data_IF_880717947990
#
_entry.id   IF_880717947990
#
_cell.length_a   1.000
_cell.length_b   1.000
_cell.length_c   1.000
_cell.angle_alpha   90.00
_cell.angle_beta   90.00
_cell.angle_gamma   90.00
#
_symmetry.space_group_name_H-M   'P 1'
#
loop_
_entity.id
_entity.type
_entity.pdbx_description
1 polymer ?
#
# COMPACT_ATOMS: atom_id res chain seq x y z
N UNK A 1 4.61 1.73 -37.36
CA UNK A 1 5.44 1.77 -36.39
C UNK A 1 5.13 0.82 -35.12
N UNK A 2 5.86 -0.24 -35.11
CA UNK A 2 4.64 -0.79 -33.54
C UNK A 2 5.47 -0.09 -32.76
N UNK A 3 4.82 0.19 -31.56
CA UNK A 3 4.98 0.77 -30.47
C UNK A 3 5.26 -0.40 -29.46
N UNK A 4 7.21 -0.73 -28.88
CA UNK A 4 7.22 -1.54 -28.50
C UNK A 4 6.61 -1.66 -26.56
N UNK A 5 6.15 -2.31 -26.21
CA UNK A 5 5.38 -2.11 -25.14
C UNK A 5 6.48 -1.51 -24.22
N UNK A 6 5.23 0.19 -23.56
CA UNK A 6 6.45 0.45 -22.31
C UNK A 6 6.36 -0.02 -21.47
N UNK A 7 8.13 -0.52 -20.97
CA UNK A 7 8.14 -1.18 -19.58
C UNK A 7 8.46 0.19 -18.57
N UNK A 8 7.83 0.32 -17.45
CA UNK A 8 7.90 1.28 -16.16
C UNK A 8 8.87 0.50 -15.47
N UNK A 9 9.79 1.49 -15.29
CA UNK A 9 11.00 0.48 -13.95
C UNK A 9 11.00 1.68 -12.86
N UNK A 10 11.19 1.16 -11.62
CA UNK A 10 10.89 1.79 -10.04
C UNK A 10 12.34 1.45 -9.68
N UNK A 11 13.72 2.69 -9.00
CA UNK A 11 14.13 2.07 -8.53
C UNK A 11 14.34 2.88 -7.13
N UNK A 12 15.15 1.73 -6.09
CA UNK A 12 15.17 2.44 -4.92
C UNK A 12 16.63 2.21 -4.55
N UNK A 13 17.02 2.71 -3.44
CA UNK A 13 18.02 2.74 -2.07
C UNK A 13 17.92 2.16 -0.99
N UNK A 14 18.36 1.67 -0.45
CA UNK A 14 18.53 0.80 0.80
C UNK A 14 20.35 0.91 1.79
N UNK A 15 20.05 1.47 2.74
CA UNK A 15 21.64 1.87 3.68
C UNK A 15 21.47 1.83 4.90
N UNK A 16 22.37 0.66 5.35
CA UNK A 16 22.78 0.47 6.80
C UNK A 16 23.65 0.75 6.90
N UNK A 17 24.10 1.33 8.03
CA UNK A 17 25.56 1.17 9.02
C UNK A 17 25.43 0.98 10.11
N UNK A 18 26.85 0.03 10.84
CA UNK A 18 26.46 -0.50 12.03
C UNK A 18 27.64 -2.17 12.25
N UNK A 19 27.39 -2.76 13.46
CA UNK A 19 27.79 -3.82 13.73
C UNK A 19 27.02 -4.85 13.70
N UNK A 20 26.77 -5.95 13.33
CA UNK A 20 26.27 -7.16 13.87
C UNK A 20 26.70 -8.08 14.54
N UNK A 21 28.65 -7.62 14.95
CA UNK A 21 28.98 -8.13 16.12
C UNK A 21 28.45 -8.24 17.39
N UNK A 22 27.77 -7.47 17.84
CA UNK A 22 27.01 -7.66 19.26
C UNK A 22 26.32 -8.89 19.35
N UNK A 23 25.33 -9.37 18.04
CA UNK A 23 24.57 -10.43 18.53
C UNK A 23 23.31 -9.62 17.87
N UNK A 24 22.23 -10.75 17.48
CA UNK A 24 21.05 -10.30 16.79
C UNK A 24 20.24 -9.52 18.34
N UNK A 25 20.04 -9.65 19.12
CA UNK A 25 19.33 -8.60 20.04
C UNK A 25 19.83 -7.37 20.36
N UNK A 26 20.92 -6.71 19.69
CA UNK A 26 21.60 -6.20 20.45
C UNK A 26 22.03 -4.98 19.44
N UNK A 27 22.25 -5.46 17.92
CA UNK A 27 22.35 -4.17 17.16
C UNK A 27 21.37 -3.41 16.22
N UNK A 28 21.89 -2.35 15.62
CA UNK A 28 20.36 -1.57 15.41
C UNK A 28 20.54 -1.68 14.10
N UNK A 29 19.02 -2.20 14.30
CA UNK A 29 18.03 -1.76 12.64
C UNK A 29 17.81 -0.51 11.77
N UNK A 30 17.89 0.62 12.28
CA UNK A 30 17.72 1.28 11.70
C UNK A 30 18.27 1.57 10.42
N UNK A 31 17.84 2.24 9.45
CA UNK A 31 18.46 2.36 8.02
C UNK A 31 17.68 3.37 7.45
N UNK A 32 18.28 3.91 5.78
CA UNK A 32 17.56 4.39 5.28
C UNK A 32 17.13 3.91 3.93
N UNK A 33 16.05 4.60 3.57
CA UNK A 33 15.85 4.16 2.26
C UNK A 33 15.08 5.34 1.12
N UNK A 34 15.79 5.75 -0.44
CA UNK A 34 15.32 6.62 -1.20
C UNK A 34 14.86 6.06 -2.26
N UNK A 35 14.24 6.42 -2.99
CA UNK A 35 13.08 6.18 -4.45
C UNK A 35 13.58 7.09 -5.00
N UNK A 36 14.65 7.86 -6.19
CA UNK A 36 14.87 8.79 -7.07
C UNK A 36 13.50 8.93 -8.30
N UNK A 37 13.06 9.84 -8.49
CA UNK A 37 13.24 11.23 -8.55
C UNK A 37 13.06 12.15 -7.01
N UNK A 38 12.33 11.36 -6.39
CA UNK A 38 11.85 11.11 -4.87
C UNK A 38 12.78 12.22 -4.33
N UNK A 39 13.21 13.57 -3.77
CA UNK A 39 14.18 13.95 -2.62
C UNK A 39 13.83 13.61 -1.00
N UNK A 40 12.93 12.63 -0.76
CA UNK A 40 12.14 12.33 0.37
C UNK A 40 13.18 10.65 0.90
N UNK A 41 13.73 10.70 1.73
CA UNK A 41 14.39 9.74 2.91
C UNK A 41 13.60 9.25 3.85
N UNK A 42 13.38 8.16 3.86
CA UNK A 42 12.72 7.53 5.14
C UNK A 42 13.41 7.15 5.85
N UNK A 43 13.46 6.84 7.13
CA UNK A 43 14.23 6.45 8.33
C UNK A 43 13.07 5.25 8.30
N UNK A 44 13.70 3.88 8.52
CA UNK A 44 13.19 2.48 8.60
C UNK A 44 13.52 2.00 9.37
N UNK A 45 12.95 0.49 9.94
CA UNK A 45 13.32 0.17 10.67
C UNK A 45 12.84 -1.48 10.84
N UNK A 46 12.80 -2.49 11.13
CA UNK A 46 12.33 -4.37 11.54
C UNK A 46 10.99 -3.65 12.47
N UNK A 47 10.12 -4.44 12.33
CA UNK A 47 9.00 -4.24 12.98
C UNK A 47 9.15 -4.55 14.49
N UNK A 48 8.35 -3.95 15.70
CA UNK A 48 9.01 -4.35 16.69
C UNK A 48 8.93 -5.96 17.53
N UNK A 49 8.29 -6.81 17.30
CA UNK A 49 8.28 -8.02 17.37
C UNK A 49 10.05 -8.72 17.01
N UNK A 50 10.66 -7.73 15.79
CA UNK A 50 11.64 -8.13 15.36
C UNK A 50 12.73 -7.21 15.69
N UNK A 51 12.49 -6.56 16.85
CA UNK A 51 13.75 -5.26 18.10
C UNK A 51 13.54 -4.16 17.40
N UNK A 52 12.83 -3.75 16.20
CA UNK A 52 12.73 -2.93 15.71
C UNK A 52 12.21 -1.93 16.43
N UNK A 53 12.52 -0.13 16.22
CA UNK A 53 11.97 1.03 17.20
C UNK A 53 10.83 0.97 16.48
N UNK A 54 9.52 1.44 17.29
CA UNK A 54 7.68 1.52 17.09
C UNK A 54 7.92 3.09 16.50
N UNK A 55 8.67 3.81 17.17
CA UNK A 55 8.26 5.11 16.18
C UNK A 55 8.65 5.15 14.65
N UNK A 56 9.10 3.73 14.32
CA UNK A 56 9.81 4.31 12.54
C UNK A 56 8.83 3.26 11.89
N UNK A 57 8.86 3.79 10.40
CA UNK A 57 7.90 2.43 9.53
C UNK A 57 8.94 1.47 9.51
N UNK A 58 8.23 0.29 9.37
CA UNK A 58 8.97 -0.95 8.93
C UNK A 58 8.27 -1.17 7.54
N UNK A 59 9.12 -2.66 6.73
CA UNK A 59 9.06 -3.13 5.25
C UNK A 59 7.38 -3.31 5.37
N UNK A 60 6.61 -4.06 6.17
CA UNK A 60 5.46 -4.37 6.32
C UNK A 60 3.86 -3.73 6.44
N UNK A 61 4.64 -1.89 7.09
CA UNK A 61 3.24 -1.20 6.86
C UNK A 61 3.80 -0.99 5.53
N UNK A 62 4.98 -0.45 5.07
CA UNK A 62 5.45 -0.29 3.50
C UNK A 62 4.40 -0.50 2.45
N UNK A 63 4.50 -2.05 2.70
CA UNK A 63 3.74 -2.63 1.92
C UNK A 63 2.25 -2.46 1.81
N UNK A 64 1.56 -2.62 2.95
CA UNK A 64 0.03 -2.30 3.22
C UNK A 64 -0.40 -0.84 2.69
N UNK A 65 0.66 0.22 3.35
CA UNK A 65 0.33 1.44 2.69
C UNK A 65 0.44 1.56 0.70
N UNK A 66 1.53 1.04 0.13
CA UNK A 66 1.57 0.56 -1.03
C UNK A 66 0.16 -0.28 -2.08
N UNK A 67 -0.34 -1.10 -0.99
CA UNK A 67 -1.90 -1.24 -1.42
C UNK A 67 -2.91 -0.38 -1.13
N UNK A 68 -2.94 0.18 -0.34
CA UNK A 68 -3.76 1.24 0.07
C UNK A 68 -3.93 2.33 -0.76
N UNK A 69 -2.55 3.04 -1.22
CA UNK A 69 -2.50 4.35 -1.90
C UNK A 69 -2.59 3.67 -3.37
N UNK A 70 -2.24 2.66 -3.86
CA UNK A 70 -2.43 2.14 -5.35
C UNK A 70 -4.46 1.82 -5.58
N UNK A 71 -4.75 1.19 -4.40
CA UNK A 71 -6.28 1.09 -4.53
C UNK A 71 -7.22 2.75 -4.86
N UNK A 72 -6.48 3.28 -3.95
CA UNK A 72 -7.06 5.18 -3.68
C UNK A 72 -6.87 5.18 -5.35
N UNK A 73 -5.46 5.73 -5.70
CA UNK A 73 -5.15 5.95 -7.54
C UNK A 73 -6.60 5.31 -8.45
N UNK A 74 -5.88 4.14 -8.22
CA UNK A 74 -6.57 3.53 -9.14
C UNK A 74 -8.07 3.55 -9.12
N UNK A 75 -8.68 4.00 -7.88
CA UNK A 75 -10.41 3.85 -7.45
C UNK A 75 -10.65 5.40 -8.21
N UNK A 76 -9.50 6.69 -7.80
CA UNK A 76 -9.99 7.65 -8.48
C UNK A 76 -9.68 8.04 -10.10
N UNK A 77 -8.98 7.30 -10.35
CA UNK A 77 -9.54 6.97 -12.25
C UNK A 77 -10.05 6.06 -12.57
N UNK A 78 -10.50 5.50 -12.65
CA UNK A 78 -11.49 4.82 -12.47
C UNK A 78 -13.02 5.33 -12.17
N UNK A 79 -13.19 6.37 -11.32
CA UNK A 79 -14.22 7.32 -10.99
C UNK A 79 -14.32 8.63 -11.67
N UNK A 80 -13.36 9.39 -12.62
CA UNK A 80 -13.05 10.32 -12.73
C UNK A 80 -13.57 9.93 -14.66
N UNK A 81 -13.21 8.76 -15.47
CA UNK A 81 -13.31 8.04 -15.94
C UNK A 81 -15.21 8.08 -16.64
N UNK A 82 -15.83 7.85 -15.25
CA UNK A 82 -17.29 7.20 -15.25
C UNK A 82 -17.54 8.44 -14.68
N UNK A 83 -17.08 9.88 -14.88
CA UNK A 83 -17.75 10.81 -14.56
C UNK A 83 -18.48 11.18 -12.87
N UNK A 84 -17.77 10.32 -12.12
CA UNK A 84 -18.44 9.94 -10.66
C UNK A 84 -17.55 11.31 -10.07
N UNK A 85 -18.12 12.75 -9.24
CA UNK A 85 -17.36 13.41 -8.59
C UNK A 85 -17.30 12.91 -7.16
N UNK A 86 -15.70 12.56 -6.96
CA UNK A 86 -15.04 12.21 -5.65
C UNK A 86 -14.64 13.55 -4.83
N UNK A 87 -15.20 13.58 -3.74
CA UNK A 87 -14.82 14.74 -3.00
C UNK A 87 -14.04 14.10 -1.79
N UNK A 88 -13.75 13.06 -1.34
CA UNK A 88 -12.91 12.68 -0.03
C UNK A 88 -13.05 11.24 -0.20
N UNK A 89 -11.53 10.33 0.07
CA UNK A 89 -11.12 9.19 0.28
C UNK A 89 -10.45 8.83 1.67
N UNK A 90 -10.64 7.93 2.53
CA UNK A 90 -10.15 7.62 3.86
C UNK A 90 -9.93 6.54 3.88
N UNK A 91 -8.96 5.76 3.88
CA UNK A 91 -8.73 4.33 3.95
C UNK A 91 -7.98 4.14 5.59
N UNK A 92 -8.81 3.14 5.91
CA UNK A 92 -7.63 2.59 7.59
C UNK A 92 -7.76 0.93 7.04
N UNK A 93 -6.46 0.82 6.85
CA UNK A 93 -5.80 -0.45 6.62
C UNK A 93 -4.96 -1.44 7.07
N UNK A 94 -5.35 -2.53 7.26
CA UNK A 94 -4.51 -3.30 8.40
C UNK A 94 -3.66 -4.85 7.21
N UNK A 95 -2.64 -5.00 7.67
CA UNK A 95 -2.21 -6.47 6.86
C UNK A 95 -1.60 -7.31 8.77
N UNK A 96 -2.17 -8.77 7.88
CA UNK A 96 -2.18 -9.49 8.54
C UNK A 96 -0.98 -10.42 8.51
N UNK A 97 0.05 -10.52 9.53
CA UNK A 97 1.13 -11.86 9.76
C UNK A 97 1.23 -12.98 10.25
N UNK A 98 0.45 -14.55 10.17
CA UNK A 98 0.01 -15.14 11.16
C UNK A 98 1.79 -15.80 11.26
N UNK A 99 1.84 -15.28 12.97
CA UNK A 99 3.39 -15.94 13.42
C UNK A 99 3.59 -17.88 13.13
N UNK A 100 2.62 -18.31 13.06
CA UNK A 100 2.55 -19.67 12.75
C UNK A 100 2.50 -20.20 11.30
N UNK A 101 2.75 -19.22 10.49
CA UNK A 101 2.53 -19.73 9.09
C UNK A 101 4.38 -19.46 8.45
N UNK A 102 4.57 -20.57 7.62
CA UNK A 102 5.97 -21.34 6.73
C UNK A 102 6.17 -21.12 5.87
N UNK A 103 7.03 -20.27 4.92
CA UNK A 103 7.19 -19.28 5.49
C UNK A 103 6.01 -18.15 5.89
N UNK A 104 6.60 -17.23 7.10
CA UNK A 104 6.23 -16.40 7.25
C UNK A 104 5.87 -14.93 6.04
N UNK A 105 4.76 -14.43 6.28
CA UNK A 105 4.38 -13.74 5.34
C UNK A 105 3.38 -12.75 5.60
N UNK A 106 3.16 -11.47 5.00
CA UNK A 106 1.65 -11.05 5.10
C UNK A 106 0.41 -11.94 4.27
N UNK A 107 -0.68 -12.54 5.05
CA UNK A 107 -1.55 -13.43 3.73
C UNK A 107 -2.62 -12.44 3.59
N UNK A 108 -2.50 -11.50 4.36
CA UNK A 108 -4.20 -10.36 3.74
C UNK A 108 -3.61 -9.10 4.53
N UNK A 109 -4.33 -8.54 3.69
CA UNK A 109 -4.30 -7.19 3.47
C UNK A 109 -6.10 -6.55 3.40
N UNK A 110 -6.74 -5.88 4.30
CA UNK A 110 -7.76 -5.41 4.38
C UNK A 110 -8.03 -3.86 4.55
N UNK A 111 -8.54 -3.34 3.22
CA UNK A 111 -8.18 -1.69 2.87
C UNK A 111 -10.49 -1.50 3.33
N UNK A 112 -10.19 -0.28 4.16
CA UNK A 112 -11.37 -0.33 4.34
C UNK A 112 -11.86 1.58 4.01
N UNK A 113 -11.46 1.53 2.73
CA UNK A 113 -12.07 3.19 2.09
C UNK A 113 -13.23 3.74 2.47
N UNK A 114 -13.58 4.93 3.06
CA UNK A 114 -14.80 6.08 3.31
C UNK A 114 -14.53 6.94 2.09
N UNK A 115 -15.67 6.62 1.40
CA UNK A 115 -15.56 7.18 0.14
C UNK A 115 -16.96 8.41 0.18
N UNK A 116 -16.44 9.66 -0.16
CA UNK A 116 -17.81 10.65 -0.26
C UNK A 116 -17.72 11.52 -1.66
N UNK A 117 -18.97 10.58 -1.99
CA UNK A 117 -19.35 11.62 -3.64
C UNK A 117 -20.26 12.57 -3.75
N UNK A 118 -20.61 13.51 -4.54
CA UNK A 118 -21.19 14.27 -4.73
C UNK A 118 -22.40 13.94 -5.82
N UNK A 119 -23.66 14.68 -5.89
CA UNK A 119 -24.71 14.36 -6.23
C UNK A 119 -25.21 12.97 -6.27
N UNK A 120 -25.77 12.46 -7.51
CA UNK A 120 -27.07 11.66 -7.50
C UNK A 120 -26.55 10.32 -8.13
N UNK A 121 -25.25 10.07 -7.60
CA UNK A 121 -24.57 9.07 -8.35
C UNK A 121 -24.97 7.61 -7.36
N UNK A 122 -25.36 6.25 -8.13
CA UNK A 122 -25.98 5.59 -7.06
C UNK A 122 -24.85 4.54 -6.35
N UNK A 123 -25.31 4.33 -4.78
CA UNK A 123 -24.17 3.37 -4.43
C UNK A 123 -23.47 2.38 -4.80
N UNK A 124 -24.37 1.52 -5.60
CA UNK A 124 -24.46 0.16 -5.83
C UNK A 124 -22.98 0.47 -7.04
N UNK A 125 -23.37 1.63 -8.13
CA UNK A 125 -22.30 2.07 -9.19
C UNK A 125 -20.66 2.76 -8.49
N UNK A 126 -20.96 3.20 -7.19
CA UNK A 126 -19.85 3.05 -6.54
C UNK A 126 -19.06 2.37 -5.86
N UNK A 127 -19.24 0.85 -5.59
CA UNK A 127 -19.16 -0.06 -5.15
C UNK A 127 -18.20 -0.53 -6.69
N UNK A 128 -19.12 -1.06 -7.36
CA UNK A 128 -18.67 -1.59 -8.61
C UNK A 128 -17.52 -1.26 -9.26
N UNK A 129 -17.32 0.54 -9.59
CA UNK A 129 -16.47 1.30 -9.51
C UNK A 129 -15.10 0.93 -8.47
N UNK A 130 -15.22 0.47 -7.18
CA UNK A 130 -13.94 0.14 -6.46
C UNK A 130 -13.78 -1.10 -6.58
N UNK A 131 -14.51 -2.33 -7.23
CA UNK A 131 -14.64 -3.34 -7.94
C UNK A 131 -13.97 -3.52 -9.15
N UNK A 132 -13.76 -2.67 -10.18
CA UNK A 132 -13.21 -2.64 -11.73
C UNK A 132 -11.36 -1.72 -11.17
N UNK A 133 -11.29 -0.65 -10.25
CA UNK A 133 -10.42 -0.39 -9.89
C UNK A 133 -9.35 -1.43 -9.02
N UNK A 134 -10.01 -2.36 -8.35
CA UNK A 134 -9.49 -3.17 -7.35
C UNK A 134 -8.39 -4.56 -8.35
N UNK A 135 -9.47 -4.34 -9.53
CA UNK A 135 -8.67 -5.77 -10.17
C UNK A 135 -7.59 -5.04 -11.72
N UNK A 136 -7.39 -3.41 -11.54
CA UNK A 136 -6.71 -2.97 -12.16
C UNK A 136 -5.38 -2.10 -11.43
N UNK A 137 -5.62 -2.53 -9.93
CA UNK A 137 -4.48 -2.42 -9.08
C UNK A 137 -3.27 -3.30 -8.67
N UNK A 138 -2.36 -2.03 -9.65
CA UNK A 138 -0.71 -3.19 -10.15
C UNK A 138 -0.24 -3.42 -8.97
N UNK A 139 -0.36 -2.61 -7.63
CA UNK A 139 0.17 -3.30 -6.30
C UNK A 139 -1.01 -4.55 -5.82
N UNK A 140 -1.94 -5.09 -5.66
CA UNK A 140 -2.59 -6.15 -5.61
C UNK A 140 -2.52 -7.42 -6.72
N UNK A 141 -2.44 -6.79 -7.77
CA UNK A 141 -1.95 -8.07 -8.89
C UNK A 141 -0.78 -8.11 -8.67
N UNK A 142 0.65 -7.63 -7.78
CA UNK A 142 1.82 -7.69 -7.88
C UNK A 142 2.39 -8.58 -6.73
N UNK A 143 1.18 -9.43 -5.92
CA UNK A 143 1.43 -9.86 -4.43
C UNK A 143 0.81 -11.49 -4.20
N UNK A 144 1.23 -12.28 -3.66
CA UNK A 144 0.16 -13.58 -3.31
C UNK A 144 -0.62 -13.13 -2.37
N UNK A 145 -0.50 -12.05 -1.70
CA UNK A 145 -1.35 -11.25 -0.70
C UNK A 145 -2.67 -11.42 -0.85
N UNK A 146 -3.68 -12.00 -0.22
CA UNK A 146 -5.22 -11.51 -0.32
C UNK A 146 -5.08 -10.18 0.14
N UNK A 147 -5.80 -9.48 -1.23
CA UNK A 147 -6.13 -8.07 -0.98
C UNK A 147 -7.50 -7.99 -0.86
N UNK A 148 -8.26 -7.49 0.16
CA UNK A 148 -9.69 -7.38 0.31
C UNK A 148 -9.94 -6.28 0.53
N UNK A 149 -11.18 -5.09 -0.19
CA UNK A 149 -11.81 -3.99 -0.19
C UNK A 149 -13.21 -3.83 0.81
N UNK A 150 -13.32 -3.13 1.70
CA UNK A 150 -14.47 -3.37 1.93
C UNK A 150 -14.74 -1.47 2.40
N UNK A 151 -15.62 -1.25 0.78
CA UNK A 151 -16.03 0.35 1.00
C UNK A 151 -17.09 0.66 1.55
N UNK A 152 -17.09 1.87 2.15
CA UNK A 152 -18.55 2.40 3.17
C UNK A 152 -18.90 3.81 1.93
N UNK A 153 -19.63 4.12 1.49
CA UNK A 153 -19.71 5.24 0.50
C UNK A 153 -20.51 6.44 1.11
N UNK A 154 -20.73 7.69 1.33
CA UNK A 154 -21.30 8.90 1.53
C UNK A 154 -21.35 9.08 0.49
N UNK A 155 -22.84 9.60 0.29
CA UNK A 155 -23.31 10.96 -0.55
C UNK A 155 -23.75 12.33 0.10
N UNK A 156 -23.01 13.35 -0.46
CA UNK A 156 -23.22 14.72 -0.15
C UNK A 156 -23.80 15.60 -1.34
#
# INVERSE_FOLDING_TARGET
>A
MSDAPRVHRYTVSCAWHGSTAPGYDAYDRRHRAQAPPSLRTLELTSDPAFRGDPALLNPEQLLVMAAASCQLLSFLAVAARARVDVVDYQDDADGEMPGHERPMRISRITLRPRITVRGATDEARVRHLVEVAHRECFIANSLTTEVVVEPEVVRI
#
